data_IF_111419546144
#
_entry.id   IF_111419546144
#
_cell.length_a   1.000
_cell.length_b   1.000
_cell.length_c   1.000
_cell.angle_alpha   90.00
_cell.angle_beta   90.00
_cell.angle_gamma   90.00
#
_symmetry.space_group_name_H-M   'P 1'
#
loop_
_entity.id
_entity.type
_entity.pdbx_description
1 polymer ?
#
# COMPACT_ATOMS: atom_id res chain seq x y z
N UNK A 1 -29.37 42.83 3.50
CA UNK A 1 -28.84 41.15 3.10
C UNK A 1 -27.79 41.84 1.72
N UNK A 2 -27.92 42.76 1.05
CA UNK A 2 -26.64 42.82 0.23
C UNK A 2 -25.24 43.21 0.62
N UNK A 3 -24.82 43.99 1.93
CA UNK A 3 -23.48 44.28 2.67
C UNK A 3 -22.97 43.10 2.77
N UNK A 4 -23.67 41.51 3.40
CA UNK A 4 -22.83 40.73 3.56
C UNK A 4 -22.81 39.78 2.83
N UNK A 5 -23.33 39.48 1.67
CA UNK A 5 -22.35 39.12 0.61
C UNK A 5 -21.64 39.06 -0.22
N UNK A 6 -21.38 41.03 -0.27
CA UNK A 6 -19.98 41.50 -0.58
C UNK A 6 -18.55 41.09 0.15
N UNK A 7 -19.61 40.56 1.79
CA UNK A 7 -18.26 40.60 2.88
C UNK A 7 -17.48 39.86 2.33
N UNK A 8 -17.88 38.59 1.96
CA UNK A 8 -17.55 36.95 1.84
C UNK A 8 -17.12 36.98 0.15
N UNK A 9 -17.13 38.04 -0.24
CA UNK A 9 -16.26 37.76 -1.24
C UNK A 9 -14.86 37.99 -1.62
N UNK A 10 -14.37 36.75 -1.39
CA UNK A 10 -12.84 36.65 -1.14
C UNK A 10 -12.01 36.15 -0.13
N UNK A 11 -13.06 35.42 1.00
CA UNK A 11 -12.81 34.69 1.93
C UNK A 11 -12.23 33.31 0.71
N UNK A 12 -11.18 33.06 1.06
CA UNK A 12 -10.88 31.94 0.88
C UNK A 12 -11.17 30.37 1.35
N UNK A 13 -12.34 29.56 0.74
CA UNK A 13 -12.89 28.69 2.17
C UNK A 13 -11.61 27.92 2.27
N UNK A 14 -11.08 27.21 3.15
CA UNK A 14 -9.55 26.32 4.06
C UNK A 14 -10.80 25.35 3.16
N UNK A 15 -9.69 24.52 2.60
CA UNK A 15 -9.70 23.45 1.62
C UNK A 15 -10.78 22.21 2.32
N UNK A 16 -11.76 22.03 2.37
CA UNK A 16 -12.67 20.76 3.31
C UNK A 16 -11.80 19.89 3.27
N UNK A 17 -10.66 19.08 3.63
CA UNK A 17 -10.87 17.65 3.70
C UNK A 17 -11.43 16.77 4.51
N UNK A 18 -12.14 15.88 3.53
CA UNK A 18 -13.10 14.82 3.92
C UNK A 18 -11.90 13.57 4.23
N UNK A 19 -12.39 13.34 5.64
CA UNK A 19 -11.93 12.09 6.36
C UNK A 19 -12.10 10.49 5.67
N UNK A 20 -11.58 10.11 5.15
CA UNK A 20 -11.76 8.74 4.72
C UNK A 20 -11.74 7.81 5.87
N UNK A 21 -11.99 6.04 6.28
CA UNK A 21 -11.33 5.50 6.80
C UNK A 21 -12.02 4.37 6.23
N UNK A 22 -10.86 3.27 6.39
CA UNK A 22 -11.10 1.57 6.26
C UNK A 22 -11.01 0.81 7.15
N UNK A 23 -11.61 -0.41 7.60
CA UNK A 23 -11.31 -0.89 8.79
C UNK A 23 -10.04 -1.92 8.00
N UNK A 24 -8.76 -2.09 9.30
CA UNK A 24 -7.53 -2.50 8.74
C UNK A 24 -7.38 -3.53 9.54
N UNK A 25 -6.91 -4.92 9.60
CA UNK A 25 -7.24 -6.35 10.06
C UNK A 25 -5.30 -5.99 10.85
N UNK A 26 -5.54 -5.88 12.28
CA UNK A 26 -4.43 -5.28 12.94
C UNK A 26 -3.42 -4.10 13.07
N UNK A 27 -2.65 -4.27 13.71
CA UNK A 27 -1.61 -2.50 13.38
C UNK A 27 -1.19 -2.10 11.97
N UNK A 28 -1.02 -1.12 11.36
CA UNK A 28 -0.54 -0.54 10.33
C UNK A 28 0.88 -0.19 10.81
N UNK A 29 1.72 -1.22 10.39
CA UNK A 29 3.11 -0.96 10.70
C UNK A 29 3.94 0.24 9.51
N UNK A 30 3.53 0.21 8.22
CA UNK A 30 3.79 1.03 6.88
C UNK A 30 2.37 1.16 6.31
N UNK A 31 2.70 2.53 5.02
CA UNK A 31 1.61 2.78 4.33
C UNK A 31 2.53 3.66 3.49
N UNK A 32 2.02 3.14 2.32
CA UNK A 32 2.82 3.83 1.07
C UNK A 32 2.29 3.79 -0.46
N UNK A 33 1.74 4.83 -1.20
CA UNK A 33 1.21 4.87 -1.86
C UNK A 33 1.97 4.05 -3.75
N UNK A 34 1.46 3.96 -4.67
CA UNK A 34 2.32 3.69 -5.64
C UNK A 34 2.69 4.34 -6.55
N UNK A 35 3.61 4.64 -6.99
CA UNK A 35 4.26 5.91 -7.78
C UNK A 35 3.53 6.28 -9.64
N UNK A 36 3.34 4.99 -9.54
CA UNK A 36 2.32 5.07 -11.06
C UNK A 36 1.25 5.59 -11.15
N UNK A 37 0.36 5.44 -10.20
CA UNK A 37 -0.73 5.46 -9.63
C UNK A 37 -0.97 5.79 -8.62
N UNK A 38 -1.28 7.32 -7.86
CA UNK A 38 -1.04 7.28 -6.29
C UNK A 38 -2.32 7.00 -5.83
N UNK A 39 -3.40 6.72 -6.51
CA UNK A 39 -4.55 6.37 -5.91
C UNK A 39 -4.67 4.77 -5.46
N UNK A 40 -3.47 4.51 -6.05
CA UNK A 40 -3.23 2.97 -5.26
C UNK A 40 -2.33 3.00 -4.15
N UNK A 41 -2.67 2.10 -3.00
CA UNK A 41 -2.12 1.95 -1.48
C UNK A 41 -1.80 0.76 -1.08
N UNK A 42 -0.89 0.47 -1.19
CA UNK A 42 -0.55 -0.53 -0.13
C UNK A 42 -0.14 -0.53 1.16
N UNK A 43 -0.52 -1.42 2.43
CA UNK A 43 -0.52 -0.85 3.81
C UNK A 43 -0.11 -2.87 3.92
N UNK A 44 1.47 -2.17 5.23
CA UNK A 44 1.49 -3.68 5.68
C UNK A 44 1.05 -3.52 7.03
N UNK A 45 0.59 -5.12 7.56
CA UNK A 45 -0.06 -5.22 8.93
C UNK A 45 1.24 -5.67 10.06
N UNK A 46 0.94 -5.72 11.59
CA UNK A 46 1.27 -6.49 12.39
C UNK A 46 1.86 -7.97 11.76
N UNK A 47 1.00 -8.80 11.34
CA UNK A 47 0.96 -10.23 11.00
C UNK A 47 1.60 -10.02 9.75
N UNK A 48 2.07 -9.34 9.03
CA UNK A 48 2.96 -9.39 7.93
C UNK A 48 1.80 -9.21 6.65
N UNK A 49 0.70 -9.05 6.98
CA UNK A 49 -0.84 -8.93 5.60
C UNK A 49 -0.24 -7.82 5.03
N UNK A 50 0.27 -7.82 3.94
CA UNK A 50 0.12 -6.89 2.65
C UNK A 50 -1.28 -6.74 2.32
N UNK A 51 -2.13 -5.73 2.73
CA UNK A 51 -3.29 -5.13 1.78
C UNK A 51 -3.29 -3.80 0.94
N UNK A 52 -3.90 -3.85 -0.04
CA UNK A 52 -3.89 -3.06 -1.23
C UNK A 52 -5.37 -2.56 -1.45
N UNK A 53 -5.51 -1.30 -1.15
CA UNK A 53 -6.61 -0.32 -1.56
C UNK A 53 -6.11 0.65 -2.85
N UNK A 54 -7.26 0.93 -3.51
CA UNK A 54 -7.57 2.15 -4.83
C UNK A 54 -8.63 3.11 -3.97
N UNK A 55 -7.98 3.97 -3.59
CA UNK A 55 -8.88 5.31 -2.84
C UNK A 55 -9.93 6.11 -4.46
N UNK A 56 -9.46 6.00 -5.41
CA UNK A 56 -10.79 6.08 -6.49
C UNK A 56 -11.96 5.48 -6.50
N UNK A 57 -11.91 3.82 -6.13
CA UNK A 57 -12.39 3.04 -5.89
C UNK A 57 -12.82 2.52 -4.53
N UNK A 58 -12.79 3.80 -3.43
CA UNK A 58 -12.70 2.98 -1.73
C UNK A 58 -13.46 2.27 -1.45
N UNK A 59 -14.52 1.20 -1.94
CA UNK A 59 -15.11 0.55 -1.94
C UNK A 59 -15.04 -1.14 -1.97
N UNK A 60 -14.07 -0.89 -3.04
CA UNK A 60 -13.15 -2.14 -4.07
C UNK A 60 -12.19 -2.34 -3.69
N UNK A 61 -11.54 -3.35 -3.86
CA UNK A 61 -9.73 -3.51 -3.44
C UNK A 61 -9.42 -3.39 -5.19
N UNK A 62 -8.37 -2.74 -5.26
CA UNK A 62 -7.26 -1.97 -6.01
C UNK A 62 -7.46 -3.04 -7.24
N UNK A 63 -7.54 -2.65 -8.11
CA UNK A 63 -8.00 -3.97 -9.93
C UNK A 63 -6.87 -4.57 -9.57
N UNK A 64 -5.36 -4.10 -9.87
CA UNK A 64 -4.13 -4.59 -9.87
C UNK A 64 -4.05 -5.72 -9.13
N UNK A 65 -4.53 -6.00 -8.32
CA UNK A 65 -4.87 -6.47 -6.77
C UNK A 65 -6.19 -7.47 -6.63
N UNK A 66 -7.05 -7.41 -7.65
CA UNK A 66 -8.49 -7.94 -8.14
C UNK A 66 -8.39 -8.89 -7.65
N UNK A 67 -9.68 -9.82 -6.21
CA UNK A 67 -10.35 -10.71 -5.60
C UNK A 67 -11.60 -10.76 -6.39
N UNK A 68 -11.46 -11.37 -7.40
CA UNK A 68 -12.55 -12.49 -7.44
C UNK A 68 -12.25 -13.68 -6.35
N UNK A 69 -10.85 -13.93 -6.07
CA UNK A 69 -10.39 -14.67 -4.94
C UNK A 69 -9.92 -13.97 -3.48
N UNK A 70 -10.87 -13.62 -2.57
CA UNK A 70 -10.34 -12.77 -1.74
C UNK A 70 -8.87 -12.50 -1.02
N UNK A 71 -8.03 -11.17 -1.43
CA UNK A 71 -7.75 -10.21 -0.85
C UNK A 71 -6.31 -10.44 0.35
N UNK A 72 -5.89 -11.86 -0.05
CA UNK A 72 -4.87 -12.33 0.40
C UNK A 72 -3.72 -12.70 -0.29
N UNK A 73 -2.51 -12.77 -0.30
CA UNK A 73 -1.33 -13.41 -0.96
C UNK A 73 -0.96 -14.63 0.09
N UNK A 74 -1.49 -15.40 -0.55
CA UNK A 74 -0.78 -16.89 -0.22
C UNK A 74 -0.10 -17.23 0.45
N UNK A 75 0.09 -17.78 1.47
CA UNK A 75 1.26 -18.76 2.60
C UNK A 75 2.34 -19.08 2.82
N UNK A 76 3.26 -18.14 3.29
CA UNK A 76 3.70 -17.91 4.25
C UNK A 76 3.72 -17.13 5.15
N UNK A 77 2.83 -17.31 6.23
CA UNK A 77 2.85 -16.26 7.33
C UNK A 77 4.66 -15.68 7.74
N UNK A 78 5.06 -14.53 7.12
CA UNK A 78 6.37 -14.27 7.12
C UNK A 78 6.48 -13.73 8.25
N UNK A 79 5.86 -13.27 9.33
CA UNK A 79 5.62 -12.23 10.73
C UNK A 79 5.71 -11.05 10.62
N UNK A 80 5.30 -10.57 11.34
CA UNK A 80 5.80 -8.73 11.53
C UNK A 80 6.96 -8.23 10.26
N UNK A 81 6.31 -7.32 9.78
CA UNK A 81 7.41 -6.85 9.02
C UNK A 81 6.92 -5.39 9.02
N UNK A 82 8.46 -4.75 8.52
CA UNK A 82 8.75 -3.33 8.10
C UNK A 82 8.84 -2.75 7.44
N UNK A 83 9.45 -3.22 6.82
CA UNK A 83 9.94 -3.14 5.31
C UNK A 83 9.18 -2.97 4.24
N UNK A 84 8.46 -1.84 3.54
CA UNK A 84 7.57 -2.32 2.23
C UNK A 84 8.10 -1.18 1.02
N UNK A 85 7.99 -1.83 -0.25
CA UNK A 85 8.26 -0.54 -1.35
C UNK A 85 8.04 -0.86 -2.25
N UNK A 86 7.58 -0.05 -3.06
CA UNK A 86 6.91 -0.18 -4.63
C UNK A 86 8.17 -0.30 -5.61
N UNK A 87 7.92 -0.84 -6.49
CA UNK A 87 8.96 -0.54 -7.92
C UNK A 87 8.08 0.48 -8.33
N UNK A 88 9.71 1.29 -8.69
CA UNK A 88 10.03 2.49 -9.12
C UNK A 88 9.21 2.48 -10.78
N UNK A 89 9.45 1.63 -11.80
CA UNK A 89 9.35 1.37 -13.13
C UNK A 89 7.95 0.47 -13.19
N UNK A 90 7.98 -0.52 -12.80
CA UNK A 90 7.27 -1.52 -12.99
C UNK A 90 5.73 -1.49 -11.79
N UNK A 91 5.00 -1.22 -13.22
CA UNK A 91 3.64 -1.08 -12.25
C UNK A 91 3.39 -2.31 -11.50
N UNK A 92 2.46 -2.54 -9.86
CA UNK A 92 2.30 -3.10 -9.54
C UNK A 92 3.39 -3.90 -8.63
N UNK A 93 4.37 -4.13 -8.71
CA UNK A 93 5.48 -4.90 -7.81
C UNK A 93 5.35 -4.55 -6.64
N UNK A 94 5.51 -4.85 -6.00
CA UNK A 94 5.78 -5.04 -4.53
C UNK A 94 7.51 -5.35 -4.13
N UNK A 95 7.93 -4.99 -2.76
CA UNK A 95 8.43 -5.99 -2.07
C UNK A 95 8.48 -5.10 -0.60
N UNK A 96 8.32 -6.40 0.59
CA UNK A 96 8.32 -6.12 1.73
C UNK A 96 9.45 -6.64 2.30
N UNK A 97 10.13 -6.47 3.38
CA UNK A 97 10.05 -7.35 4.71
C UNK A 97 10.63 -7.48 5.83
N UNK A 98 10.42 -8.67 6.47
CA UNK A 98 10.08 -8.80 7.61
C UNK A 98 10.99 -9.32 8.67
N UNK A 99 10.50 -9.30 10.08
CA UNK A 99 11.33 -9.99 10.91
C UNK A 99 12.11 -11.04 11.16
N UNK A 100 11.24 -12.19 10.25
CA UNK A 100 12.62 -13.20 10.00
C UNK A 100 13.69 -13.12 9.40
N UNK A 101 13.92 -12.45 8.54
CA UNK A 101 15.00 -11.53 7.74
C UNK A 101 14.77 -12.16 6.18
N UNK A 102 13.29 -12.29 6.00
CA UNK A 102 13.09 -13.02 4.43
C UNK A 102 12.77 -11.42 4.03
N UNK A 103 12.94 -11.59 2.68
CA UNK A 103 12.21 -10.40 1.60
C UNK A 103 11.26 -11.21 0.75
N UNK A 104 9.82 -10.27 0.55
CA UNK A 104 9.31 -11.63 -0.66
C UNK A 104 9.63 -9.99 -1.62
N UNK A 105 9.24 -10.75 -2.64
CA UNK A 105 9.26 -10.23 -3.68
C UNK A 105 7.58 -10.36 -4.37
N UNK A 106 6.62 -9.61 -4.59
CA UNK A 106 5.51 -9.71 -5.38
C UNK A 106 4.71 -9.13 -6.74
N UNK A 107 4.50 -9.93 -7.57
CA UNK A 107 4.18 -10.15 -8.86
C UNK A 107 2.54 -9.91 -9.04
N UNK A 108 1.41 -9.12 -8.86
CA UNK A 108 0.32 -9.07 -8.87
C UNK A 108 -0.19 -9.82 -10.28
N UNK A 109 0.26 -9.79 -11.29
CA UNK A 109 0.37 -9.95 -12.52
C UNK A 109 0.12 -11.72 -13.44
N UNK A 110 0.88 -12.40 -12.01
CA UNK A 110 1.36 -13.58 -11.96
C UNK A 110 0.05 -14.43 -11.24
N UNK A 111 -0.80 -15.69 -12.17
CA UNK A 111 -1.71 -15.96 -11.70
C UNK A 111 -0.97 -17.13 -10.63
N UNK A 112 0.15 -17.99 -10.74
CA UNK A 112 0.18 -19.15 -10.20
C UNK A 112 1.00 -18.80 -8.95
N UNK A 113 2.05 -17.98 -9.06
CA UNK A 113 3.07 -17.75 -7.88
C UNK A 113 2.88 -16.21 -8.08
N UNK A 114 1.73 -15.29 -7.41
CA UNK A 114 2.21 -13.74 -6.82
C UNK A 114 3.50 -13.55 -5.77
N UNK A 115 4.10 -14.65 -5.26
CA UNK A 115 5.28 -14.22 -4.42
C UNK A 115 6.50 -15.06 -4.59
N UNK A 116 7.59 -14.59 -4.21
CA UNK A 116 8.48 -15.18 -4.13
C UNK A 116 9.53 -14.46 -2.97
N UNK A 117 10.21 -15.48 -2.20
CA UNK A 117 10.79 -15.17 -0.77
C UNK A 117 12.52 -15.16 -1.51
N UNK A 118 13.18 -14.34 -1.26
CA UNK A 118 14.54 -14.06 -1.34
C UNK A 118 14.77 -14.11 0.39
N UNK A 119 15.98 -15.70 0.68
CA UNK A 119 16.57 -15.19 1.56
C UNK A 119 18.49 -14.87 1.24
N UNK A 120 18.80 -14.29 2.77
CA UNK A 120 20.45 -13.62 2.70
C UNK A 120 20.32 -12.88 3.92
N UNK A 121 19.28 -12.12 4.57
CA UNK A 121 19.15 -11.74 5.80
C UNK A 121 19.64 -12.67 7.15
N UNK A 122 19.69 -13.03 8.14
CA UNK A 122 19.98 -13.25 9.38
C UNK A 122 19.00 -12.88 10.45
N UNK A 123 18.64 -11.34 10.07
CA UNK A 123 17.82 -11.19 11.19
C UNK A 123 16.83 -9.83 10.51
N UNK A 124 15.94 -8.93 11.28
CA UNK A 124 14.57 -8.10 11.03
C UNK A 124 15.68 -7.21 9.45
N UNK A 125 14.47 -7.10 8.26
CA UNK A 125 14.86 -6.47 7.41
C UNK A 125 13.64 -5.11 7.67
N UNK A 126 14.34 -4.24 8.24
CA UNK A 126 13.83 -3.03 8.50
C UNK A 126 13.39 -2.01 7.29
N UNK A 127 14.45 -2.65 6.35
CA UNK A 127 13.94 -1.57 5.07
C UNK A 127 14.34 -2.00 3.92
N UNK A 128 13.50 -1.67 2.94
CA UNK A 128 13.78 -2.51 1.16
C UNK A 128 13.70 -0.84 0.16
N UNK A 129 14.50 -1.36 -0.52
CA UNK A 129 13.88 -0.46 -1.71
C UNK A 129 14.50 -0.54 -3.12
N UNK A 130 13.44 -0.18 -4.13
CA UNK A 130 14.20 -0.82 -5.52
C UNK A 130 14.94 0.46 -5.85
N UNK A 131 16.08 -0.30 -6.90
CA UNK A 131 17.10 1.22 -7.76
C UNK A 131 16.16 1.98 -8.54
N UNK A 132 16.38 2.95 -8.29
CA UNK A 132 15.65 4.16 -9.22
C UNK A 132 16.24 3.45 -10.77
N UNK A 133 17.21 3.32 -11.47
CA UNK A 133 17.63 2.70 -12.16
C UNK A 133 17.17 1.23 -12.96
N UNK A 134 17.19 0.17 -12.21
CA UNK A 134 17.47 -1.14 -12.58
C UNK A 134 15.82 -1.91 -11.45
#
# INVERSE_FOLDING_TARGET
ESEFEDAVKGIKVDPKAIPYSIAHNGTVNKVICMPQSPTIVASLSEYGTINVYDWDNVLRPAKIWSSEDSSQVPESNPGEGWALAWNLREEGILASGHNSGMIFLHYPKIKDKRSIAVEGHSSSVECVCWSPTE
#
